data_IF_284625786511
#
_entry.id   IF_284625786511
#
_cell.length_a   1.000
_cell.length_b   1.000
_cell.length_c   1.000
_cell.angle_alpha   90.00
_cell.angle_beta   90.00
_cell.angle_gamma   90.00
#
_symmetry.space_group_name_H-M   'P 1'
#
loop_
_entity.id
_entity.type
_entity.pdbx_description
1 polymer ?
#
# COMPACT_ATOMS: atom_id res chain seq x y z
N UNK A 1 1.33 18.46 18.96
CA UNK A 1 1.45 17.65 17.38
C UNK A 1 0.09 17.42 16.38
N UNK A 2 0.24 18.23 15.21
CA UNK A 2 -1.20 18.45 14.22
C UNK A 2 -1.28 17.11 14.09
N UNK A 3 -3.13 16.93 13.70
CA UNK A 3 -3.44 15.74 13.11
C UNK A 3 -3.09 15.65 11.85
N UNK A 4 -3.03 14.35 11.61
CA UNK A 4 -2.65 14.16 10.02
C UNK A 4 -3.84 14.29 9.58
N UNK A 5 -3.58 15.15 8.14
CA UNK A 5 -4.68 15.07 7.15
C UNK A 5 -5.66 14.33 6.62
N UNK A 6 -6.97 14.96 6.73
CA UNK A 6 -7.93 13.20 6.93
C UNK A 6 -8.58 14.05 5.47
N UNK A 7 -8.57 12.40 4.67
CA UNK A 7 -9.58 12.95 3.21
C UNK A 7 -10.94 11.81 3.17
N UNK A 8 -11.61 11.88 3.94
CA UNK A 8 -12.76 11.90 4.90
C UNK A 8 -13.61 12.34 3.46
N UNK A 9 -13.63 13.71 3.22
CA UNK A 9 -14.62 14.31 2.48
C UNK A 9 -13.80 14.18 0.98
N UNK A 10 -12.89 13.35 0.46
CA UNK A 10 -12.61 13.32 -0.84
C UNK A 10 -13.03 12.51 -1.71
N UNK A 11 -13.95 12.81 -2.61
CA UNK A 11 -14.73 12.57 -3.61
C UNK A 11 -14.44 11.71 -4.19
N UNK A 12 -14.39 10.56 -5.21
CA UNK A 12 -13.95 9.94 -6.10
C UNK A 12 -13.38 10.64 -7.22
N UNK A 13 -14.46 12.14 -7.98
CA UNK A 13 -13.97 12.76 -9.13
C UNK A 13 -12.73 13.58 -8.45
N UNK A 14 -12.84 14.02 -7.29
CA UNK A 14 -11.72 15.34 -6.56
C UNK A 14 -10.41 14.20 -6.58
N UNK A 15 -10.52 12.99 -6.07
CA UNK A 15 -9.47 11.57 -6.36
C UNK A 15 -8.80 11.84 -7.70
N UNK A 16 -9.64 11.67 -8.70
CA UNK A 16 -8.79 11.54 -10.53
C UNK A 16 -8.64 13.09 -10.51
N UNK A 17 -9.18 13.52 -10.13
CA UNK A 17 -8.35 15.06 -10.24
C UNK A 17 -7.24 15.25 -10.08
N UNK A 18 -6.70 14.87 -8.42
CA UNK A 18 -5.72 15.04 -7.95
C UNK A 18 -4.47 13.97 -8.71
N UNK A 19 -4.99 12.99 -9.12
CA UNK A 19 -3.89 11.78 -10.08
C UNK A 19 -3.71 12.55 -11.20
N UNK A 20 -5.04 13.29 -12.09
CA UNK A 20 -4.70 13.83 -12.98
C UNK A 20 -3.41 15.34 -12.98
N UNK A 21 -3.73 16.08 -11.89
CA UNK A 21 -2.94 16.79 -11.41
C UNK A 21 -0.77 16.01 -11.84
N UNK A 22 -0.77 15.07 -10.96
CA UNK A 22 0.13 14.89 -10.78
C UNK A 22 0.82 13.73 -12.16
N UNK A 23 0.23 13.70 -13.56
CA UNK A 23 0.82 12.97 -14.38
C UNK A 23 2.08 14.45 -14.66
N UNK A 24 1.82 15.46 -15.10
CA UNK A 24 2.97 15.91 -15.67
C UNK A 24 4.30 15.68 -15.13
N UNK A 25 4.24 15.91 -13.69
CA UNK A 25 5.27 15.92 -12.72
C UNK A 25 6.02 14.59 -12.34
N UNK A 26 5.09 13.34 -12.72
CA UNK A 26 5.73 12.38 -12.31
C UNK A 26 6.40 11.83 -13.59
N UNK A 27 5.53 12.64 -15.04
CA UNK A 27 6.27 11.97 -16.20
C UNK A 27 8.01 12.65 -16.49
N UNK A 28 8.03 14.09 -15.70
CA UNK A 28 9.52 14.93 -15.76
C UNK A 28 10.52 13.86 -14.13
N UNK A 29 9.45 12.92 -13.58
CA UNK A 29 10.18 12.25 -13.13
C UNK A 29 10.96 10.78 -13.23
N UNK A 30 9.98 10.15 -14.51
CA UNK A 30 9.79 9.05 -14.49
C UNK A 30 11.39 8.48 -15.13
N UNK A 31 12.36 9.01 -15.92
CA UNK A 31 13.38 8.43 -15.92
C UNK A 31 14.40 8.48 -14.57
N UNK A 32 14.74 9.20 -13.76
CA UNK A 32 14.85 9.34 -12.67
C UNK A 32 14.31 7.85 -11.31
N UNK A 33 13.48 7.75 -11.52
CA UNK A 33 12.83 6.25 -11.27
C UNK A 33 13.51 5.44 -11.91
N UNK A 34 13.50 5.47 -13.01
CA UNK A 34 13.98 4.13 -14.01
C UNK A 34 15.66 3.77 -13.52
N UNK A 35 16.24 5.15 -13.18
CA UNK A 35 17.89 5.44 -12.86
C UNK A 35 17.94 4.55 -11.24
N UNK A 36 17.32 4.94 -10.22
CA UNK A 36 17.49 5.20 -9.52
C UNK A 36 16.78 3.89 -8.98
N UNK A 37 15.93 2.93 -9.50
CA UNK A 37 15.07 1.25 -9.24
C UNK A 37 14.57 1.46 -8.01
N UNK A 38 14.10 2.90 -7.53
CA UNK A 38 12.91 3.35 -6.38
C UNK A 38 11.89 4.37 -6.52
N UNK A 39 10.96 4.05 -5.72
CA UNK A 39 10.20 5.88 -5.77
C UNK A 39 10.64 6.59 -5.53
N UNK A 40 10.95 8.06 -5.97
CA UNK A 40 11.58 9.09 -5.53
C UNK A 40 10.89 10.02 -3.88
N UNK A 41 11.58 10.25 -3.43
CA UNK A 41 11.04 10.52 -2.22
C UNK A 41 10.11 11.62 -2.50
N UNK A 42 10.26 12.81 -3.36
CA UNK A 42 9.56 13.83 -3.94
C UNK A 42 8.18 13.29 -4.41
N UNK A 43 8.00 11.94 -5.03
CA UNK A 43 7.21 11.36 -5.46
C UNK A 43 6.04 11.46 -4.41
N UNK A 44 6.68 10.33 -3.64
CA UNK A 44 6.28 9.80 -2.66
C UNK A 44 5.45 10.53 -1.83
N UNK A 45 6.08 12.17 -1.39
CA UNK A 45 5.58 13.13 -0.26
C UNK A 45 4.39 13.61 -1.29
N UNK A 46 4.40 13.70 -2.79
CA UNK A 46 3.51 14.45 -3.12
C UNK A 46 2.02 13.27 -2.96
N UNK A 47 2.44 12.33 -3.63
CA UNK A 47 1.18 11.02 -3.19
C UNK A 47 0.91 11.11 -1.80
N UNK A 48 1.41 11.34 -1.03
CA UNK A 48 0.90 11.27 0.82
C UNK A 48 0.25 12.47 0.35
N UNK A 49 0.89 13.81 0.44
CA UNK A 49 -0.32 14.98 0.50
C UNK A 49 -1.42 15.12 -0.33
N UNK A 50 -1.41 14.30 -1.54
CA UNK A 50 -2.48 14.29 -2.02
C UNK A 50 -3.80 13.15 -1.48
N UNK A 51 -3.17 12.16 -1.04
CA UNK A 51 -3.85 11.31 -0.41
C UNK A 51 -3.87 10.13 -1.09
N UNK A 52 -3.50 10.04 -2.17
CA UNK A 52 -3.61 9.20 -3.39
C UNK A 52 -2.81 8.13 -2.88
N UNK A 53 -2.22 7.68 -1.51
CA UNK A 53 -1.87 6.42 -0.75
C UNK A 53 -3.20 5.81 -0.11
N UNK A 54 -4.14 6.68 0.31
CA UNK A 54 -5.50 6.67 1.05
C UNK A 54 -6.13 6.11 0.52
N UNK A 55 -7.10 6.36 -0.46
CA UNK A 55 -7.84 5.85 -1.62
C UNK A 55 -8.99 5.24 -0.96
N UNK A 56 -8.25 3.58 -0.54
CA UNK A 56 -8.62 2.43 0.13
C UNK A 56 -8.96 2.42 1.66
N UNK A 57 -8.15 3.27 1.96
CA UNK A 57 -7.89 2.92 3.32
C UNK A 57 -9.50 3.51 4.15
N UNK A 58 -9.96 2.88 5.29
CA UNK A 58 -11.46 3.45 5.52
C UNK A 58 -11.12 4.73 6.39
N UNK A 59 -12.05 5.42 6.09
CA UNK A 59 -12.38 6.82 6.55
C UNK A 59 -12.01 6.64 8.38
N UNK A 60 -12.58 5.94 9.16
CA UNK A 60 -12.26 5.62 10.48
C UNK A 60 -10.45 6.12 10.94
N UNK A 61 -9.82 5.79 9.60
CA UNK A 61 -8.36 5.61 9.89
C UNK A 61 -8.01 7.15 9.36
N UNK A 62 -9.15 7.85 8.61
CA UNK A 62 -8.66 9.16 7.81
C UNK A 62 -8.51 9.08 6.56
N UNK A 63 -8.56 7.36 5.94
CA UNK A 63 -8.89 7.64 4.60
C UNK A 63 -9.72 8.08 3.92
N UNK A 64 -10.29 7.66 2.36
CA UNK A 64 -11.42 8.44 1.56
C UNK A 64 -12.03 6.74 1.35
N UNK A 65 -12.20 5.97 1.74
CA UNK A 65 -12.93 5.03 1.53
C UNK A 65 -13.65 5.23 0.26
N UNK A 66 -12.98 4.73 -1.14
CA UNK A 66 -13.25 4.83 -1.80
C UNK A 66 -13.60 3.46 -2.28
N UNK A 67 -14.47 3.27 -3.61
CA UNK A 67 -15.45 1.82 -4.14
C UNK A 67 -14.40 1.59 -4.88
N UNK A 68 -14.14 0.08 -5.03
CA UNK A 68 -13.05 -0.85 -5.42
C UNK A 68 -12.56 -0.42 -6.43
N UNK A 69 -13.86 0.18 -7.26
CA UNK A 69 -13.22 -0.13 -8.64
C UNK A 69 -11.85 1.32 -8.95
N UNK A 70 -11.53 1.98 -8.14
CA UNK A 70 -10.73 3.48 -7.75
C UNK A 70 -9.18 2.12 -8.05
N UNK A 71 -9.29 1.27 -7.52
CA UNK A 71 -7.71 0.70 -7.93
C UNK A 71 -7.48 0.30 -9.44
N UNK A 72 -8.92 0.66 -10.49
CA UNK A 72 -8.64 0.65 -12.05
C UNK A 72 -8.11 1.72 -11.80
N UNK A 73 -8.63 2.80 -11.76
CA UNK A 73 -8.67 4.09 -12.37
C UNK A 73 -7.49 4.92 -12.28
N UNK A 74 -7.33 4.87 -10.62
CA UNK A 74 -6.37 5.90 -10.23
C UNK A 74 -5.14 5.31 -10.69
N UNK A 75 -4.42 4.38 -10.33
CA UNK A 75 -3.43 3.68 -11.07
C UNK A 75 -3.15 3.99 -12.57
N UNK A 76 -4.65 3.81 -13.42
CA UNK A 76 -4.40 4.44 -14.88
C UNK A 76 -3.92 5.46 -15.36
N UNK A 77 -4.65 6.40 -14.26
CA UNK A 77 -4.70 8.11 -14.63
C UNK A 77 -3.07 8.16 -14.23
N UNK A 78 -2.59 7.41 -13.29
CA UNK A 78 -1.25 7.65 -12.35
C UNK A 78 -0.29 7.36 -13.59
N UNK A 79 -0.65 6.17 -14.46
CA UNK A 79 0.45 5.67 -15.19
C UNK A 79 0.69 6.21 -16.20
N UNK A 80 -0.43 7.67 -16.79
CA UNK A 80 0.06 8.22 -17.79
C UNK A 80 1.28 8.83 -17.88
N UNK A 81 1.68 9.33 -16.64
CA UNK A 81 3.03 10.11 -16.16
C UNK A 81 4.34 8.67 -15.87
N UNK A 82 3.95 7.52 -15.23
CA UNK A 82 5.10 6.80 -14.80
C UNK A 82 3.93 5.63 -14.21
N UNK A 83 4.44 4.48 -14.70
CA UNK A 83 4.17 2.98 -14.84
C UNK A 83 3.99 2.66 -13.69
N UNK A 84 5.87 2.51 -12.86
CA UNK A 84 6.44 1.61 -11.92
C UNK A 84 5.67 2.53 -11.20
N UNK A 85 5.38 3.92 -11.07
CA UNK A 85 4.62 4.66 -9.48
C UNK A 85 3.47 4.45 -9.54
N UNK A 86 2.51 4.44 -11.04
CA UNK A 86 1.17 3.50 -10.78
C UNK A 86 1.20 2.42 -10.27
N UNK A 87 2.18 1.45 -10.64
CA UNK A 87 1.81 0.02 -10.08
C UNK A 87 2.23 -0.37 -8.68
N UNK A 88 3.21 0.79 -7.74
CA UNK A 88 3.28 0.66 -6.45
C UNK A 88 1.80 1.40 -5.60
N UNK A 89 1.01 2.56 -6.62
CA UNK A 89 0.03 2.67 -5.65
C UNK A 89 -1.09 2.56 -6.20
N UNK A 90 -1.06 1.06 -6.69
CA UNK A 90 -1.94 0.32 -7.08
C UNK A 90 -1.74 -1.15 -5.76
N UNK A 91 -0.30 -1.40 -5.08
CA UNK A 91 -0.34 -2.61 -4.68
C UNK A 91 -0.74 -1.76 -3.13
N UNK A 92 -0.10 -0.48 -2.71
CA UNK A 92 -0.17 -0.05 -1.75
C UNK A 92 -1.73 0.13 -0.98
N UNK A 93 -2.09 0.67 -2.20
CA UNK A 93 -4.18 0.96 -1.97
C UNK A 93 -4.72 -0.62 -2.00
N UNK A 94 -4.53 -1.69 -2.73
CA UNK A 94 -5.07 -2.65 -2.13
C UNK A 94 -4.71 -3.51 -1.26
N UNK A 95 -3.26 -3.04 -0.76
CA UNK A 95 -2.84 -3.77 1.11
C UNK A 95 -4.08 -2.77 2.07
N UNK A 96 -4.37 -1.76 2.03
CA UNK A 96 -4.97 -0.97 2.40
C UNK A 96 -6.85 -1.50 2.70
N UNK A 97 -6.91 -2.38 1.57
CA UNK A 97 -8.43 -2.52 1.45
C UNK A 97 -7.89 -4.16 2.08
N UNK A 98 -7.22 -4.68 1.73
CA UNK A 98 -7.12 -6.15 2.43
C UNK A 98 -6.83 -5.67 4.03
N UNK A 99 -6.16 -4.83 4.90
CA UNK A 99 -5.72 -4.82 5.97
C UNK A 99 -6.96 -4.38 6.70
N UNK A 100 -7.87 -3.57 5.69
CA UNK A 100 -9.60 -3.67 6.25
C UNK A 100 -10.54 -4.89 6.77
N UNK A 101 -10.17 -5.99 5.84
CA UNK A 101 -11.10 -7.08 6.46
C UNK A 101 -10.40 -8.23 7.30
N UNK A 102 -8.78 -7.58 8.27
CA UNK A 102 -8.82 -8.30 9.55
C UNK A 102 -9.19 -7.71 10.42
N UNK A 103 -8.69 -8.50 11.70
CA UNK A 103 -9.46 -7.97 13.29
C UNK A 103 -8.57 -6.71 13.52
N UNK A 104 -9.73 -5.56 13.98
CA UNK A 104 -9.74 -4.23 13.93
C UNK A 104 -8.18 -3.83 15.13
N UNK A 105 -7.60 -4.64 15.51
CA UNK A 105 -6.43 -4.95 16.57
C UNK A 105 -5.35 -5.11 15.65
N UNK A 106 -5.53 -5.05 14.19
CA UNK A 106 -4.29 -5.32 13.47
C UNK A 106 -4.36 -3.46 12.47
N UNK A 107 -5.92 -3.20 12.18
CA UNK A 107 -5.87 -1.85 12.19
C UNK A 107 -5.47 -0.70 12.76
N UNK A 108 -5.80 -1.03 13.92
CA UNK A 108 -5.40 -0.39 15.39
C UNK A 108 -3.92 -0.12 15.57
N UNK A 109 -3.22 -1.30 15.46
CA UNK A 109 -1.67 -1.47 15.08
C UNK A 109 -0.51 -1.16 13.87
N UNK A 110 -1.99 -1.00 12.95
CA UNK A 110 -0.87 -0.17 11.68
C UNK A 110 -0.97 0.98 11.65
N UNK A 111 -2.15 1.31 11.72
CA UNK A 111 -2.84 2.60 11.49
C UNK A 111 -3.04 4.05 12.62
N UNK A 112 -3.01 3.03 13.86
CA UNK A 112 -3.60 4.02 15.30
C UNK A 112 -2.94 5.20 15.53
N UNK A 113 -1.36 4.76 15.19
CA UNK A 113 -0.57 5.83 15.34
C UNK A 113 0.01 6.58 13.85
N UNK A 114 0.50 6.08 12.97
CA UNK A 114 0.93 6.52 11.95
C UNK A 114 -0.66 6.25 10.95
N UNK A 115 -1.44 6.84 10.02
CA UNK A 115 -2.40 6.73 9.28
C UNK A 115 -1.97 7.02 8.05
N UNK A 116 -0.49 7.55 7.79
CA UNK A 116 0.50 7.27 6.53
C UNK A 116 0.69 5.75 6.44
N UNK A 117 1.10 4.91 7.23
CA UNK A 117 1.33 3.72 7.42
C UNK A 117 1.51 2.49 5.81
N UNK A 118 2.34 2.93 5.42
CA UNK A 118 2.48 2.08 3.82
C UNK A 118 3.05 0.24 4.59
N UNK A 119 2.21 -0.56 3.71
CA UNK A 119 2.35 -1.91 3.42
C UNK A 119 2.78 -2.63 2.52
N UNK A 120 3.67 -2.85 2.48
CA UNK A 120 4.02 -3.70 1.24
C UNK A 120 3.58 -5.54 1.34
N UNK A 121 3.98 -6.02 0.34
CA UNK A 121 3.31 -7.64 0.39
C UNK A 121 4.71 -8.13 -0.40
N UNK A 122 4.65 -9.83 0.18
CA UNK A 122 4.91 -10.96 -0.18
C UNK A 122 4.60 -12.12 -0.38
N UNK A 123 3.25 -11.68 -1.58
CA UNK A 123 2.20 -12.54 -0.89
C UNK A 123 1.93 -13.37 -2.40
N UNK A 124 2.65 -13.06 -3.78
CA UNK A 124 2.08 -13.35 -4.93
C UNK A 124 2.39 -15.18 -5.38
N UNK A 125 3.82 -16.11 -4.46
CA UNK A 125 4.35 -16.98 -4.31
C UNK A 125 4.28 -17.62 -2.75
N UNK A 126 3.67 -18.53 -1.91
CA UNK A 126 3.72 -18.68 -0.44
C UNK A 126 5.57 -19.59 -0.47
N UNK A 127 6.34 -18.60 -0.29
CA UNK A 127 7.34 -18.68 -0.18
C UNK A 127 8.39 -18.56 0.83
N UNK A 128 7.75 -18.47 2.24
CA UNK A 128 7.27 -18.54 3.40
C UNK A 128 7.00 -20.00 3.92
N UNK A 129 7.60 -20.29 5.47
CA UNK A 129 7.27 -21.34 5.87
C UNK A 129 6.68 -20.85 7.77
N UNK A 130 5.74 -21.49 8.06
CA UNK A 130 5.63 -21.28 9.01
C UNK A 130 5.51 -22.50 9.91
N UNK A 131 5.65 -21.95 11.54
CA UNK A 131 5.94 -23.43 12.19
C UNK A 131 5.00 -22.60 13.64
N UNK A 132 3.68 -23.31 14.15
CA UNK A 132 2.66 -23.08 15.39
C UNK A 132 4.14 -23.00 16.50
N UNK A 133 3.83 -21.71 17.18
CA UNK A 133 4.26 -22.07 18.71
C UNK A 133 3.35 -21.63 19.48
N UNK A 134 3.92 -21.73 20.94
CA UNK A 134 2.42 -21.00 21.96
C UNK A 134 2.38 -19.59 21.57
N UNK A 135 0.91 -19.15 21.55
CA UNK A 135 0.58 -17.58 21.41
C UNK A 135 0.99 -17.10 20.23
N UNK A 136 1.28 -18.07 18.58
CA UNK A 136 1.41 -17.65 17.63
C UNK A 136 2.48 -18.52 16.35
N UNK A 137 2.87 -17.65 15.68
CA UNK A 137 4.00 -18.77 14.79
C UNK A 137 5.18 -18.06 14.74
N UNK A 138 6.45 -18.78 14.73
CA UNK A 138 7.26 -18.47 14.00
C UNK A 138 7.95 -18.23 12.41
N UNK A 139 8.03 -17.50 11.67
CA UNK A 139 8.07 -17.63 9.87
C UNK A 139 9.53 -17.09 9.57
N UNK A 140 9.65 -18.10 8.66
CA UNK A 140 10.88 -17.61 8.20
C UNK A 140 10.44 -18.04 6.64
N UNK A 141 11.34 -17.02 5.62
CA UNK A 141 11.58 -17.26 4.31
C UNK A 141 12.35 -16.37 3.61
N UNK A 142 12.38 -16.40 2.15
CA UNK A 142 12.44 -15.10 1.29
C UNK A 142 11.45 -15.08 0.80
N UNK A 143 11.03 -13.72 0.60
CA UNK A 143 9.72 -13.39 -0.36
C UNK A 143 10.26 -12.47 -1.10
N UNK A 144 10.32 -12.70 -2.56
CA UNK A 144 10.72 -11.93 -3.73
C UNK A 144 9.45 -11.24 -4.32
N UNK A 145 9.38 -10.02 -4.69
CA UNK A 145 8.39 -8.79 -5.64
C UNK A 145 7.62 -8.32 -4.97
N UNK A 146 8.44 -7.68 -3.84
CA UNK A 146 7.58 -7.33 -2.77
C UNK A 146 7.50 -5.60 -3.43
N UNK A 147 6.92 -5.29 -4.46
CA UNK A 147 6.56 -3.36 -4.94
C UNK A 147 6.38 -2.54 -3.67
N UNK A 148 7.19 -1.61 -3.54
CA UNK A 148 6.75 -0.45 -2.59
C UNK A 148 7.78 -0.85 -1.38
N UNK A 149 8.54 -1.79 -1.08
CA UNK A 149 9.06 -1.91 0.14
C UNK A 149 10.24 -1.09 0.98
N UNK A 150 10.52 -0.07 -0.12
CA UNK A 150 11.61 0.42 0.84
C UNK A 150 10.71 1.74 1.09
N UNK A 151 9.99 2.40 0.93
CA UNK A 151 8.99 3.25 1.66
C UNK A 151 7.89 2.24 2.20
N UNK A 152 7.41 1.25 2.77
CA UNK A 152 6.54 0.61 3.74
C UNK A 152 7.16 0.30 5.13
N UNK A 153 6.33 0.95 6.03
CA UNK A 153 6.71 0.38 7.15
C UNK A 153 6.25 -1.25 7.64
N UNK A 154 5.12 -2.23 6.93
CA UNK A 154 5.00 -3.21 7.07
C UNK A 154 4.51 -4.22 6.23
N UNK A 155 4.49 -5.66 6.36
CA UNK A 155 4.95 -5.98 4.72
C UNK A 155 3.50 -7.25 5.27
N UNK A 156 3.09 -7.57 4.32
CA UNK A 156 2.18 -8.41 4.35
C UNK A 156 2.88 -9.93 3.67
N UNK A 157 3.04 -11.50 4.68
CA UNK A 157 3.42 -12.40 3.55
C UNK A 157 2.66 -12.96 3.63
N UNK A 158 2.62 -13.92 2.40
CA UNK A 158 2.29 -15.31 2.48
C UNK A 158 3.25 -16.44 2.95
N UNK A 159 2.56 -17.01 4.22
CA UNK A 159 3.43 -18.23 4.86
C UNK A 159 2.34 -19.41 4.71
N UNK A 160 3.20 -20.86 4.26
CA UNK A 160 2.49 -21.99 4.63
C UNK A 160 2.79 -22.89 6.05
N UNK A 161 2.02 -22.86 6.91
CA UNK A 161 2.24 -23.32 8.13
C UNK A 161 2.11 -24.77 8.08
N UNK A 162 3.03 -25.54 8.58
CA UNK A 162 2.77 -26.84 8.97
C UNK A 162 2.67 -27.61 10.20
N UNK A 163 2.44 -28.41 11.04
CA UNK A 163 1.97 -29.71 12.02
C UNK A 163 2.14 -30.86 11.16
N UNK A 164 4.25 -31.17 11.81
CA UNK A 164 4.50 -32.25 11.55
C UNK A 164 4.96 -32.00 9.69
N UNK A 165 4.14 -32.72 8.79
CA UNK A 165 4.00 -33.13 7.25
C UNK A 165 2.82 -32.07 6.63
N UNK A 166 1.97 -31.96 7.30
CA UNK A 166 0.38 -31.35 7.22
C UNK A 166 0.74 -29.92 7.19
N UNK A 167 0.43 -29.29 5.83
CA UNK A 167 -0.08 -28.09 5.57
C UNK A 167 -1.67 -27.98 6.75
N UNK A 168 -1.61 -26.88 7.81
CA UNK A 168 -2.65 -26.37 8.66
C UNK A 168 -3.11 -24.81 8.38
#
# INVERSE_FOLDING_TARGET
MTRPPSFTDVTYDEAMARARALVPVLRERAEGAEVGREMQKETLEDLHRTGLLRFHQPKRWGGMELPFEAIFDLPAEIGRGCASTAWNVANLGIHHWMLALYDERAQEEVWGKNPESLIASGIAYPQGRGRRVDRGFVVSGFWNFSSGVDVSDWNMLAVMVRDGERVV
#
